data_IF_202594738798
#
_entry.id   IF_202594738798
#
_cell.length_a   1.000
_cell.length_b   1.000
_cell.length_c   1.000
_cell.angle_alpha   90.00
_cell.angle_beta   90.00
_cell.angle_gamma   90.00
#
_symmetry.space_group_name_H-M   'P 1'
#
loop_
_entity.id
_entity.type
_entity.pdbx_description
1 polymer ?
#
# COMPACT_ATOMS: atom_id res chain seq x y z
N UNK A 1 -18.61 39.63 5.78
CA UNK A 1 -19.20 38.15 5.57
C UNK A 1 -18.06 37.33 5.98
N UNK A 2 -18.13 36.82 7.21
CA UNK A 2 -17.32 35.32 7.40
C UNK A 2 -17.19 34.48 6.54
N UNK A 3 -16.26 33.83 6.00
CA UNK A 3 -16.26 32.54 5.74
C UNK A 3 -16.71 31.24 5.77
N UNK A 4 -17.77 30.50 4.87
CA UNK A 4 -18.22 29.34 6.07
C UNK A 4 -17.29 28.21 5.97
N UNK A 5 -16.87 27.79 7.22
CA UNK A 5 -15.90 26.53 7.71
C UNK A 5 -16.11 25.79 6.08
N UNK A 6 -14.50 25.14 5.69
CA UNK A 6 -14.73 24.85 4.87
C UNK A 6 -15.50 23.11 5.26
N UNK A 7 -16.21 22.47 4.85
CA UNK A 7 -16.86 20.97 5.62
C UNK A 7 -15.67 20.21 5.24
N UNK A 8 -15.36 19.76 5.97
CA UNK A 8 -14.15 18.41 5.91
C UNK A 8 -14.97 16.85 5.37
N UNK A 9 -14.33 16.38 4.09
CA UNK A 9 -14.78 15.82 3.55
C UNK A 9 -14.47 14.25 3.91
N UNK A 10 -15.52 13.31 3.32
CA UNK A 10 -14.99 11.92 3.66
C UNK A 10 -13.71 11.04 3.32
N UNK A 11 -13.82 11.82 2.40
CA UNK A 11 -11.91 11.36 1.93
C UNK A 11 -10.51 11.92 2.81
N UNK A 12 -11.09 13.30 3.43
CA UNK A 12 -10.38 13.79 4.56
C UNK A 12 -10.24 13.07 5.88
N UNK A 13 -11.72 12.72 6.19
CA UNK A 13 -11.42 11.76 7.69
C UNK A 13 -11.10 10.35 7.39
N UNK A 14 -11.36 9.45 6.25
CA UNK A 14 -11.00 8.39 5.98
C UNK A 14 -8.98 8.52 5.99
N UNK A 15 -8.56 9.39 5.21
CA UNK A 15 -7.16 10.00 5.37
C UNK A 15 -7.01 9.93 6.74
N UNK A 16 -7.70 10.89 7.67
CA UNK A 16 -7.01 10.81 9.12
C UNK A 16 -7.32 9.13 9.73
N UNK A 17 -8.52 8.72 9.54
CA UNK A 17 -7.94 7.14 9.76
C UNK A 17 -6.96 6.76 9.42
N UNK A 18 -6.54 6.41 8.63
CA UNK A 18 -5.29 5.64 7.99
C UNK A 18 -4.16 6.32 8.53
N UNK A 19 -3.91 7.51 9.34
CA UNK A 19 -2.94 8.46 9.76
C UNK A 19 -2.94 7.42 11.97
N UNK A 20 -4.60 7.40 11.93
CA UNK A 20 -4.27 6.79 13.56
C UNK A 20 -4.26 5.51 12.96
N UNK A 21 -4.73 4.67 12.39
CA UNK A 21 -4.38 3.32 12.19
C UNK A 21 -2.71 2.50 12.57
N UNK A 22 -1.86 4.08 12.00
CA UNK A 22 -0.78 3.42 12.06
C UNK A 22 0.47 3.41 13.46
N UNK A 23 -0.53 3.91 14.52
CA UNK A 23 0.33 4.54 15.42
C UNK A 23 -0.92 3.73 16.67
N UNK A 24 -2.00 3.50 16.40
CA UNK A 24 -2.86 3.03 17.41
C UNK A 24 -3.49 1.18 17.35
N UNK A 25 -3.54 0.25 17.60
CA UNK A 25 -4.28 -0.98 17.36
C UNK A 25 -5.53 -0.53 17.07
N UNK A 26 -6.13 -1.86 16.36
CA UNK A 26 -7.29 -1.98 15.79
C UNK A 26 -8.63 -2.20 17.55
N UNK A 27 -8.26 -2.48 18.68
CA UNK A 27 -8.54 -2.68 19.74
C UNK A 27 -8.76 -1.52 20.50
N UNK A 28 -7.70 -0.91 20.15
CA UNK A 28 -8.05 0.28 21.32
C UNK A 28 -8.25 2.11 20.39
N UNK A 29 -8.18 1.64 18.82
CA UNK A 29 -8.84 2.67 18.33
C UNK A 29 -10.55 3.10 18.32
N UNK A 30 -10.31 4.42 18.26
CA UNK A 30 -12.02 4.49 18.90
C UNK A 30 -12.33 5.72 17.45
N UNK A 31 -13.28 6.41 17.31
CA UNK A 31 -14.62 6.90 16.70
C UNK A 31 -13.75 8.59 17.20
N UNK A 32 -13.58 8.70 18.38
CA UNK A 32 -13.40 9.91 18.74
C UNK A 32 -11.60 9.95 18.65
N UNK A 33 -10.56 9.24 18.27
CA UNK A 33 -8.99 9.27 18.11
C UNK A 33 -9.22 9.68 16.39
N UNK A 34 -10.14 8.99 15.53
CA UNK A 34 -10.07 9.68 13.95
C UNK A 34 -10.60 10.68 14.16
N UNK A 35 -11.68 11.37 14.86
CA UNK A 35 -12.17 12.80 14.92
C UNK A 35 -11.55 14.01 15.24
N UNK A 36 -10.64 13.44 16.10
CA UNK A 36 -9.90 14.44 16.80
C UNK A 36 -8.36 14.46 15.60
N UNK A 37 -8.02 13.39 14.74
CA UNK A 37 -6.90 13.75 13.56
C UNK A 37 -7.83 14.87 12.56
N UNK A 38 -9.07 14.55 12.41
CA UNK A 38 -9.62 14.99 11.50
C UNK A 38 -9.99 16.28 11.56
N UNK A 39 -10.27 16.75 13.01
CA UNK A 39 -10.31 17.61 13.63
C UNK A 39 -12.11 18.50 12.95
N UNK A 40 -12.44 17.19 13.26
CA UNK A 40 -14.28 17.31 13.49
C UNK A 40 -14.78 17.24 14.65
N UNK A 41 -15.99 17.28 14.68
CA UNK A 41 -16.48 16.41 16.26
C UNK A 41 -17.27 15.30 16.40
N UNK A 42 -16.75 14.49 16.93
CA UNK A 42 -17.07 12.92 17.00
C UNK A 42 -18.51 12.57 16.52
N UNK A 43 -19.18 13.51 16.91
CA UNK A 43 -20.61 13.07 16.36
C UNK A 43 -20.85 13.28 14.59
N UNK A 44 -19.98 13.95 14.18
CA UNK A 44 -19.99 13.99 12.99
C UNK A 44 -19.29 12.70 11.94
N UNK A 45 -18.32 11.82 12.86
CA UNK A 45 -17.70 10.77 12.35
C UNK A 45 -18.65 9.37 12.03
N UNK A 46 -19.62 9.52 13.73
CA UNK A 46 -21.16 8.57 13.79
C UNK A 46 -21.77 8.91 12.46
N UNK A 47 -22.04 10.11 12.33
CA UNK A 47 -23.40 10.53 11.41
C UNK A 47 -23.36 9.98 9.97
N UNK A 48 -21.33 10.75 9.54
CA UNK A 48 -21.24 10.10 8.03
C UNK A 48 -20.56 8.33 8.18
N UNK A 49 -20.03 7.84 9.26
CA UNK A 49 -19.46 6.53 9.67
C UNK A 49 -20.35 5.44 9.71
N UNK A 50 -20.82 5.72 10.88
CA UNK A 50 -22.09 4.63 11.91
C UNK A 50 -20.90 4.49 12.89
N UNK A 51 -20.40 2.80 12.65
CA UNK A 51 -19.38 2.36 13.71
C UNK A 51 -18.29 2.21 13.48
N UNK A 52 -17.12 1.79 14.46
CA UNK A 52 -15.60 1.74 13.71
C UNK A 52 -15.53 0.89 12.71
N UNK A 53 -16.30 -0.76 13.08
CA UNK A 53 -16.37 -1.36 11.85
C UNK A 53 -16.80 -0.39 10.84
N UNK A 54 -17.54 0.38 10.38
CA UNK A 54 -18.36 1.01 8.86
C UNK A 54 -17.27 1.67 8.87
N UNK A 55 -16.84 2.47 9.53
CA UNK A 55 -15.63 3.42 9.12
C UNK A 55 -14.30 2.66 8.77
N UNK A 56 -13.51 1.80 9.28
CA UNK A 56 -12.53 0.79 8.73
C UNK A 56 -12.55 0.56 7.73
N UNK A 57 -13.96 -0.33 7.11
CA UNK A 57 -14.54 -0.83 5.99
C UNK A 57 -14.36 0.26 4.78
N UNK A 58 -14.91 1.27 5.10
CA UNK A 58 -14.72 2.29 4.04
C UNK A 58 -13.44 2.79 4.29
N UNK A 59 -12.92 2.71 5.18
CA UNK A 59 -11.20 3.25 4.93
C UNK A 59 -10.60 1.80 3.73
N UNK A 60 -11.19 0.85 4.46
CA UNK A 60 -10.75 -0.31 2.94
C UNK A 60 -10.89 -0.21 1.93
N UNK A 61 -12.25 0.11 1.87
CA UNK A 61 -12.74 0.19 0.39
C UNK A 61 -12.30 1.38 -0.66
N UNK A 62 -11.83 2.51 0.63
CA UNK A 62 -11.23 4.07 -0.42
C UNK A 62 -10.15 3.45 -0.44
N UNK A 63 -9.19 2.89 -0.12
CA UNK A 63 -7.61 2.05 -0.50
C UNK A 63 -7.86 1.42 -1.66
N UNK A 64 -8.46 0.26 -1.73
CA UNK A 64 -9.03 -0.26 -2.75
C UNK A 64 -8.78 -0.28 -3.78
N UNK A 65 -10.41 1.16 -4.19
CA UNK A 65 -10.81 1.93 -5.32
C UNK A 65 -9.28 2.99 -5.02
N UNK A 66 -8.50 3.57 -5.03
CA UNK A 66 -7.20 4.15 -5.32
C UNK A 66 -6.34 3.74 -5.59
N UNK A 67 -5.99 2.12 -5.73
CA UNK A 67 -4.90 0.94 -6.26
C UNK A 67 -4.21 1.49 -7.55
N UNK A 68 -5.42 1.16 -8.82
CA UNK A 68 -5.24 1.71 -10.24
C UNK A 68 -4.59 3.01 -10.02
N UNK A 69 -4.97 4.00 -9.49
CA UNK A 69 -4.72 5.64 -9.57
C UNK A 69 -2.99 5.71 -9.06
N UNK A 70 -2.55 4.55 -7.97
CA UNK A 70 -1.57 5.11 -7.58
C UNK A 70 -0.77 4.52 -8.49
N UNK A 71 -0.80 3.36 -9.17
CA UNK A 71 0.08 2.88 -10.32
C UNK A 71 -0.10 3.26 -11.39
N UNK A 72 -0.88 4.30 -11.74
CA UNK A 72 -0.98 5.28 -13.16
C UNK A 72 0.08 6.59 -12.51
N UNK A 73 0.15 7.30 -11.35
CA UNK A 73 1.11 7.51 -11.00
C UNK A 73 2.16 7.61 -11.02
N UNK A 74 2.88 6.27 -10.66
CA UNK A 74 4.00 5.78 -10.12
C UNK A 74 4.38 5.34 -11.65
N UNK A 75 4.08 5.27 -12.71
CA UNK A 75 3.85 5.40 -14.54
C UNK A 75 4.08 6.65 -14.63
N UNK A 76 3.40 7.52 -14.42
CA UNK A 76 3.82 9.34 -14.88
C UNK A 76 5.48 9.63 -14.44
N UNK A 77 5.96 9.29 -12.99
CA UNK A 77 6.85 9.46 -12.64
C UNK A 77 7.83 9.54 -13.48
N UNK A 78 7.90 7.72 -13.96
CA UNK A 78 9.32 6.85 -14.15
C UNK A 78 9.10 6.26 -15.74
N UNK A 79 10.14 6.63 -16.51
CA UNK A 79 9.92 6.36 -17.98
C UNK A 79 10.11 4.30 -18.14
N UNK A 80 11.18 3.99 -17.10
CA UNK A 80 11.08 3.14 -17.22
C UNK A 80 10.45 1.36 -16.09
N UNK A 81 9.75 1.13 -16.81
CA UNK A 81 8.40 0.17 -16.55
C UNK A 81 9.01 -0.57 -14.96
N UNK A 82 10.63 -1.17 -15.21
CA UNK A 82 11.12 -1.88 -14.11
C UNK A 82 11.18 -1.13 -13.14
N UNK A 83 11.96 0.23 -13.38
CA UNK A 83 12.17 1.35 -12.29
C UNK A 83 10.88 1.62 -11.88
N UNK A 84 9.83 1.79 -12.81
CA UNK A 84 8.18 2.23 -12.00
C UNK A 84 7.64 0.97 -11.28
N UNK A 85 7.95 -0.04 -11.24
CA UNK A 85 7.78 -1.39 -10.78
C UNK A 85 8.54 -1.38 -9.06
N UNK A 86 9.69 -1.32 -9.12
CA UNK A 86 10.68 -1.41 -7.70
C UNK A 86 10.75 0.01 -6.96
N UNK A 87 10.45 0.99 -7.30
CA UNK A 87 10.04 2.08 -6.91
C UNK A 87 8.63 2.49 -6.48
N UNK A 88 7.75 1.87 -7.08
CA UNK A 88 6.01 1.81 -6.59
C UNK A 88 6.18 0.70 -5.37
N UNK A 89 6.67 -0.53 -5.24
CA UNK A 89 7.32 -1.21 -4.46
C UNK A 89 7.78 -0.53 -3.07
N UNK A 90 8.37 0.42 -3.37
CA UNK A 90 9.07 0.69 -2.09
C UNK A 90 8.49 2.12 -1.71
N UNK A 91 7.22 2.80 -2.41
CA UNK A 91 6.44 3.82 -2.17
C UNK A 91 5.41 2.99 -1.52
N UNK A 92 4.84 1.93 -1.52
CA UNK A 92 3.80 1.01 -0.79
C UNK A 92 4.15 0.79 0.95
N UNK A 93 5.70 0.67 0.86
CA UNK A 93 5.76 0.78 2.09
C UNK A 93 5.53 1.88 3.39
N UNK A 94 5.50 2.93 2.97
CA UNK A 94 5.44 4.38 3.71
C UNK A 94 4.45 4.13 4.86
N UNK A 95 3.50 3.10 5.09
CA UNK A 95 2.73 2.99 6.34
C UNK A 95 3.12 2.16 7.55
N UNK A 96 4.35 1.56 7.14
CA UNK A 96 5.49 1.05 8.23
C UNK A 96 6.37 1.72 8.31
N UNK A 97 6.61 2.42 8.99
CA UNK A 97 7.89 3.42 9.30
C UNK A 97 8.47 3.01 10.55
N UNK A 98 7.79 2.57 11.33
CA UNK A 98 8.10 1.58 12.44
C UNK A 98 7.88 0.01 12.92
N UNK A 99 8.49 -0.49 13.39
CA UNK A 99 8.18 -2.01 13.56
C UNK A 99 7.03 -2.15 14.78
N UNK A 100 6.63 -1.31 15.32
CA UNK A 100 5.03 -0.70 15.92
C UNK A 100 4.54 -0.47 14.96
N UNK A 101 4.14 0.31 13.92
CA UNK A 101 3.52 0.56 12.99
C UNK A 101 3.37 -0.67 12.05
N UNK A 102 4.02 -1.43 12.22
CA UNK A 102 3.77 -2.95 10.93
C UNK A 102 2.76 -3.63 12.40
N UNK A 103 3.63 -4.01 13.36
CA UNK A 103 2.37 -4.71 14.32
C UNK A 103 1.38 -4.42 14.23
N UNK A 104 0.76 -3.00 14.26
CA UNK A 104 -0.13 -2.50 14.08
C UNK A 104 -0.89 -2.67 13.08
N UNK A 105 -0.49 -2.59 11.76
CA UNK A 105 -0.96 -2.93 10.58
C UNK A 105 -1.17 -4.40 10.39
N UNK A 106 -0.36 -5.57 10.97
CA UNK A 106 -0.26 -7.05 10.75
C UNK A 106 -1.54 -7.43 11.77
N UNK A 107 -2.30 -5.99 13.02
CA UNK A 107 -3.50 -6.32 13.89
C UNK A 107 -4.63 -6.11 12.87
N UNK A 108 -4.43 -5.38 12.32
CA UNK A 108 -5.83 -4.86 10.93
C UNK A 108 -5.97 -6.12 10.03
N UNK A 109 -4.41 -6.87 9.60
CA UNK A 109 -4.75 -7.47 8.28
C UNK A 109 -5.35 -8.61 9.04
N UNK A 110 -5.36 -9.11 10.40
CA UNK A 110 -5.92 -9.90 10.84
C UNK A 110 -7.70 -9.69 10.69
N UNK A 111 -8.25 -8.67 11.13
CA UNK A 111 -9.60 -7.95 10.77
C UNK A 111 -10.13 -8.63 9.46
N UNK A 112 -9.22 -8.34 8.63
CA UNK A 112 -9.24 -8.54 6.75
C UNK A 112 -9.33 -10.13 6.36
N UNK A 113 -8.42 -10.54 7.11
CA UNK A 113 -8.72 -12.32 6.64
C UNK A 113 -10.03 -12.81 7.58
N UNK A 114 -10.64 -12.43 8.59
CA UNK A 114 -11.27 -13.29 9.24
C UNK A 114 -12.73 -12.61 9.32
N UNK A 115 -13.03 -11.53 8.76
CA UNK A 115 -14.71 -10.66 8.35
C UNK A 115 -14.57 -10.71 6.87
N UNK A 116 -15.40 -11.59 6.48
CA UNK A 116 -15.97 -11.68 5.06
C UNK A 116 -16.56 -11.02 4.11
N UNK A 117 -16.88 -9.60 4.90
CA UNK A 117 -16.21 -8.69 4.19
C UNK A 117 -15.38 -7.86 4.12
N UNK A 118 -14.66 -7.72 5.19
CA UNK A 118 -13.01 -7.26 5.10
C UNK A 118 -12.27 -8.06 3.97
N UNK A 119 -12.41 -9.41 4.11
CA UNK A 119 -11.92 -10.34 3.09
C UNK A 119 -12.23 -10.20 1.33
N UNK A 120 -13.02 -9.91 1.15
CA UNK A 120 -13.40 -9.86 -0.20
C UNK A 120 -12.71 -8.24 -0.81
N UNK A 121 -12.97 -7.18 0.29
CA UNK A 121 -12.27 -5.89 -0.34
C UNK A 121 -10.71 -5.93 -0.67
N UNK A 122 -10.19 -7.12 0.53
CA UNK A 122 -8.78 -7.17 0.37
C UNK A 122 -8.18 -8.50 -1.35
N UNK A 123 -8.97 -9.29 -0.90
CA UNK A 123 -8.74 -9.71 -2.11
C UNK A 123 -9.18 -9.07 -3.60
N UNK A 124 -9.91 -7.88 -4.06
CA UNK A 124 -10.17 -7.44 -4.60
C UNK A 124 -9.26 -6.49 -5.16
N UNK A 125 -8.29 -6.37 -3.97
CA UNK A 125 -7.15 -5.22 -3.57
C UNK A 125 -6.19 -6.13 -4.56
N UNK A 126 -5.95 -7.20 -3.84
CA UNK A 126 -4.98 -8.10 -4.13
C UNK A 126 -4.62 -8.54 -5.82
N UNK A 127 -5.86 -8.91 -6.58
CA UNK A 127 -6.12 -8.99 -7.58
C UNK A 127 -5.68 -7.53 -8.30
N UNK A 128 -6.33 -6.38 -8.13
CA UNK A 128 -5.83 -5.34 -8.81
C UNK A 128 -4.45 -5.10 -8.62
N UNK A 129 -3.56 -5.15 -7.81
CA UNK A 129 -2.80 -5.00 -7.95
C UNK A 129 -1.73 -5.89 -8.49
N UNK A 130 -1.88 -7.44 -8.32
CA UNK A 130 -1.64 -8.30 -9.14
C UNK A 130 -1.32 -7.81 -10.61
N UNK A 131 -2.62 -7.87 -11.27
CA UNK A 131 -3.04 -7.32 -12.55
C UNK A 131 -2.19 -5.73 -13.28
N UNK A 132 -2.14 -4.94 -12.45
CA UNK A 132 -1.11 -3.84 -12.35
C UNK A 132 0.44 -4.01 -11.99
N UNK A 133 1.10 -4.58 -11.54
CA UNK A 133 2.37 -5.35 -11.63
C UNK A 133 2.11 -6.01 -12.65
N UNK A 134 1.56 -6.71 -13.21
CA UNK A 134 2.09 -7.76 -14.71
C UNK A 134 1.62 -6.59 -15.60
N UNK A 135 0.71 -5.47 -15.70
CA UNK A 135 1.19 -4.91 -17.14
C UNK A 135 2.50 -4.14 -16.64
N UNK A 136 3.15 -3.88 -15.81
CA UNK A 136 4.73 -3.17 -15.73
C UNK A 136 5.59 -4.22 -16.16
N UNK A 137 5.42 -5.24 -15.24
CA UNK A 137 6.12 -6.83 -16.01
C UNK A 137 5.91 -6.89 -17.94
N UNK A 138 4.95 -6.88 -18.24
CA UNK A 138 4.79 -6.71 -19.77
C UNK A 138 5.25 -5.70 -20.11
N UNK A 139 5.22 -4.66 -19.82
CA UNK A 139 5.64 -3.27 -20.32
C UNK A 139 7.51 -3.51 -20.69
N UNK A 140 8.03 -3.98 -19.55
CA UNK A 140 9.63 -4.14 -18.92
C UNK A 140 9.74 -4.97 -19.71
N UNK A 141 9.31 -6.39 -20.20
CA UNK A 141 9.88 -7.18 -21.52
C UNK A 141 9.48 -6.52 -22.82
N UNK A 142 8.16 -5.82 -23.49
CA UNK A 142 8.38 -5.17 -24.42
C UNK A 142 9.67 -4.25 -24.65
N UNK A 143 9.49 -3.47 -23.29
CA UNK A 143 11.13 -2.16 -23.51
C UNK A 143 12.03 -3.06 -23.62
N UNK A 144 12.40 -4.39 -23.53
CA UNK A 144 13.74 -5.11 -23.27
C UNK A 144 14.01 -4.88 -21.82
N UNK A 145 13.86 -4.37 -20.82
CA UNK A 145 14.37 -4.70 -19.76
C UNK A 145 14.60 -5.80 -18.90
N UNK A 146 13.62 -6.33 -19.35
CA UNK A 146 13.55 -8.31 -18.88
C UNK A 146 13.49 -8.43 -20.00
N UNK A 147 14.14 -9.41 -19.90
CA UNK A 147 14.09 -11.42 -21.22
C UNK A 147 12.15 -11.84 -20.79
N UNK A 148 12.26 -12.47 -21.44
CA UNK A 148 10.87 -13.10 -22.16
C UNK A 148 10.60 -14.16 -20.83
N UNK A 149 9.40 -13.78 -20.25
CA UNK A 149 9.12 -15.00 -19.32
C UNK A 149 7.87 -14.45 -18.44
N UNK A 150 7.02 -15.59 -17.69
CA UNK A 150 6.01 -15.70 -17.24
C UNK A 150 5.56 -14.47 -16.02
N UNK A 151 5.36 -13.47 -16.85
CA UNK A 151 5.05 -12.49 -16.08
C UNK A 151 4.14 -12.33 -15.39
N UNK A 152 2.97 -13.63 -15.17
CA UNK A 152 1.62 -13.03 -14.47
C UNK A 152 2.44 -14.35 -13.21
N UNK A 153 3.29 -15.27 -13.18
CA UNK A 153 3.92 -15.92 -12.30
C UNK A 153 4.93 -15.05 -11.55
N UNK A 154 5.36 -14.10 -12.38
CA UNK A 154 6.48 -13.09 -11.66
C UNK A 154 5.49 -12.02 -10.70
N UNK A 155 4.30 -11.67 -11.59
CA UNK A 155 3.74 -10.45 -10.55
C UNK A 155 3.44 -11.08 -8.90
N UNK A 156 2.56 -12.29 -9.16
CA UNK A 156 2.25 -13.02 -8.04
C UNK A 156 3.85 -13.43 -6.97
N UNK A 157 5.27 -13.52 -7.51
CA UNK A 157 5.83 -13.35 -6.73
C UNK A 157 6.61 -12.02 -6.13
N UNK A 158 6.55 -10.87 -7.15
CA UNK A 158 6.76 -9.87 -6.72
C UNK A 158 5.88 -9.78 -5.60
N UNK A 159 4.05 -9.76 -5.27
CA UNK A 159 3.09 -9.90 -4.31
C UNK A 159 3.86 -10.56 -2.68
N UNK A 160 4.14 -11.84 -3.16
CA UNK A 160 4.96 -12.07 -2.67
C UNK A 160 6.02 -11.67 -1.65
N UNK A 161 7.05 -11.72 -2.33
CA UNK A 161 7.87 -10.76 -2.08
C UNK A 161 8.15 -9.67 -0.86
N UNK A 162 7.51 -8.84 -1.57
CA UNK A 162 6.77 -7.47 -0.93
C UNK A 162 5.74 -8.06 0.78
N UNK A 163 5.28 -8.58 0.40
CA UNK A 163 4.60 -8.98 1.87
C UNK A 163 5.85 -9.71 2.74
N UNK A 164 6.57 -10.73 2.28
CA UNK A 164 7.64 -11.56 2.88
C UNK A 164 8.38 -10.38 3.41
N UNK A 165 9.40 -9.13 2.66
CA UNK A 165 10.32 -8.72 2.81
C UNK A 165 9.60 -7.41 4.27
N UNK A 166 8.49 -7.20 4.42
CA UNK A 166 7.88 -6.54 5.67
C UNK A 166 8.00 -7.26 6.62
N UNK A 167 7.56 -8.48 7.10
CA UNK A 167 7.78 -9.28 8.23
C UNK A 167 9.16 -9.60 8.78
N UNK A 168 10.10 -9.80 7.33
CA UNK A 168 11.45 -10.07 7.96
C UNK A 168 11.81 -8.39 8.46
N UNK A 169 11.61 -7.58 7.79
CA UNK A 169 11.68 -6.38 8.23
C UNK A 169 11.29 -6.35 9.80
N UNK A 170 10.69 -6.40 10.19
CA UNK A 170 9.53 -6.14 11.14
C UNK A 170 9.70 -7.04 12.37
N UNK A 171 10.63 -8.66 11.53
CA UNK A 171 11.20 -9.58 12.78
C UNK A 171 12.91 -8.90 13.03
N UNK A 172 14.08 -8.47 11.87
CA UNK A 172 14.86 -7.85 12.20
C UNK A 172 15.23 -6.57 12.79
N UNK A 173 14.56 -5.81 12.76
CA UNK A 173 14.76 -4.58 13.18
C UNK A 173 15.80 -3.90 13.08
N UNK A 174 16.65 -4.17 11.49
CA UNK A 174 17.51 -3.38 10.68
C UNK A 174 17.45 -2.65 9.71
N UNK A 175 17.80 -1.09 9.63
CA UNK A 175 17.86 -0.06 9.14
C UNK A 175 16.21 -0.06 8.37
N UNK A 176 16.00 0.66 7.30
CA UNK A 176 14.88 1.15 6.74
C UNK A 176 14.00 0.09 6.16
N UNK A 177 12.54 -0.23 5.79
CA UNK A 177 11.94 -0.96 5.37
C UNK A 177 11.71 -0.81 3.74
N UNK A 178 12.21 0.19 3.64
CA UNK A 178 12.75 0.85 1.93
C UNK A 178 13.37 -0.35 1.73
N UNK A 179 14.21 0.05 2.32
CA UNK A 179 15.89 -0.78 1.87
C UNK A 179 15.48 -1.99 1.53
N UNK A 180 14.90 -3.14 2.33
CA UNK A 180 14.27 -4.48 2.42
C UNK A 180 13.58 -4.85 1.45
N UNK A 181 12.45 -4.11 1.34
CA UNK A 181 11.84 -4.56 0.27
C UNK A 181 12.49 -3.80 -1.10
N UNK A 182 13.26 -2.69 -1.82
CA UNK A 182 14.04 -3.10 -2.53
C UNK A 182 15.10 -4.35 -2.85
N UNK A 183 15.78 -4.35 -2.00
CA UNK A 183 16.75 -5.48 -2.31
C UNK A 183 15.93 -6.95 -2.50
N UNK A 184 15.08 -6.91 -1.83
CA UNK A 184 14.16 -8.08 -2.24
C UNK A 184 13.74 -8.45 -3.40
N UNK A 185 12.99 -7.23 -4.02
CA UNK A 185 12.43 -7.29 -5.23
C UNK A 185 13.47 -7.47 -6.90
N UNK A 186 14.32 -6.28 -6.01
CA UNK A 186 15.23 -6.59 -6.94
C UNK A 186 16.64 -7.60 -7.29
N UNK A 187 16.08 -8.40 -6.13
CA UNK A 187 17.05 -10.31 -6.12
C UNK A 187 16.08 -10.57 -7.23
N UNK A 188 14.46 -10.37 -6.79
CA UNK A 188 13.89 -11.79 -7.53
C UNK A 188 13.86 -11.49 -8.88
N UNK A 189 14.08 -10.01 -9.47
CA UNK A 189 14.21 -9.84 -10.62
C UNK A 189 15.32 -9.74 -11.24
N UNK A 190 16.74 -10.01 -10.69
CA UNK A 190 17.97 -9.98 -11.35
C UNK A 190 17.95 -10.98 -12.60
N UNK A 191 17.38 -12.47 -12.34
CA UNK A 191 17.77 -13.37 -13.30
C UNK A 191 16.76 -13.11 -14.29
N UNK A 192 15.53 -11.89 -14.48
CA UNK A 192 15.40 -12.06 -15.56
C UNK A 192 15.29 -10.55 -16.25
N UNK A 193 16.88 -9.58 -15.73
CA UNK A 193 17.41 -8.69 -16.22
C UNK A 193 18.20 -9.14 -17.53
N UNK A 194 17.34 -8.12 -18.77
CA UNK A 194 18.39 -8.16 -20.00
C UNK A 194 19.62 -7.73 -19.73
N UNK A 195 20.84 -8.20 -20.78
CA UNK A 195 22.12 -7.72 -20.91
C UNK A 195 21.95 -5.88 -21.01
N UNK A 196 20.80 -5.61 -21.34
CA UNK A 196 21.10 -3.80 -21.43
C UNK A 196 20.50 -3.19 -20.48
N UNK A 197 20.16 -3.83 -19.65
CA UNK A 197 19.97 -3.36 -18.83
C UNK A 197 21.16 -2.98 -17.82
N UNK A 198 22.13 -2.05 -17.65
CA UNK A 198 23.10 -2.00 -17.06
C UNK A 198 22.88 -0.83 -15.65
N UNK A 199 23.17 -1.39 -14.49
CA UNK A 199 22.52 -1.03 -13.59
C UNK A 199 23.13 0.64 -13.57
N UNK A 200 22.00 1.32 -13.78
CA UNK A 200 22.32 2.82 -13.44
C UNK A 200 23.02 2.79 -11.89
N UNK A 201 24.10 3.56 -11.87
CA UNK A 201 24.61 3.37 -10.49
C UNK A 201 24.47 4.17 -9.47
N UNK A 202 23.02 3.91 -8.59
CA UNK A 202 22.65 4.91 -7.64
C UNK A 202 23.72 4.63 -6.88
N UNK A 203 24.22 6.46 -7.03
CA UNK A 203 25.36 7.35 -5.84
C UNK A 203 24.39 7.37 -5.09
#
# INVERSE_FOLDING_TARGET
MTPRPRETSDAEILAAAARVMQRVSPVDLTLADVAEEAGVHPATIIQRFGTKRELLLANCKAWTADVAGQFAEARAKYRSPLKTLIEHSVECTGFASTPESMANSLAYLQIDLTDPEFHAVLLAQYMTMRAETKKLLDHAVAARELKPCDTAALARLVQQVNAGAMLDWAVYRKGPLAAWTRRSVEALLAPYRSGRYRKSRWA
#
